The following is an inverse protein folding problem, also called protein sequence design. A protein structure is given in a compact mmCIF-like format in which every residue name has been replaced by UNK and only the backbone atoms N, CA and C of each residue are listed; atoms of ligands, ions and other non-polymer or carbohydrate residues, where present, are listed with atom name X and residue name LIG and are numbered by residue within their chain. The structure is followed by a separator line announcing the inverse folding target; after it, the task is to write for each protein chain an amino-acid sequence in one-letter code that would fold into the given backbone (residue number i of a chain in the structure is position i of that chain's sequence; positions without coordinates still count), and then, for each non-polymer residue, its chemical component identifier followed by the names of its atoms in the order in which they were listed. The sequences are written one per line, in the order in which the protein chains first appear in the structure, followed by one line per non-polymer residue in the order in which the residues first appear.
data_IF_505472688641
#
_entry.id   IF_505472688641
#
_cell.length_a   1.000
_cell.length_b   1.000
_cell.length_c   1.000
_cell.angle_alpha   90.00
_cell.angle_beta   90.00
_cell.angle_gamma   90.00
#
_symmetry.space_group_name_H-M   'P 1'
#
loop_
_entity.id
_entity.type
_entity.pdbx_description
1 polymer ?
#
# COMPACT_ATOMS: atom_id res chain seq x y z
N UNK A 1 -4.56 -12.05 -13.91
CA UNK A 1 -5.16 -11.78 -12.59
C UNK A 1 -3.91 -11.58 -11.79
N UNK A 2 -2.52 -11.92 -11.78
CA UNK A 2 -1.64 -11.50 -10.96
C UNK A 2 -1.22 -10.08 -11.20
N UNK A 3 -1.11 -9.17 -12.46
CA UNK A 3 -1.17 -7.94 -12.87
C UNK A 3 -1.31 -6.18 -12.12
N UNK A 4 -2.82 -6.53 -11.48
CA UNK A 4 -3.19 -5.56 -10.55
C UNK A 4 -2.64 -4.86 -9.85
N UNK A 5 -2.01 -6.50 -8.78
CA UNK A 5 -1.37 -6.32 -7.70
C UNK A 5 -0.23 -5.77 -7.65
N UNK A 6 0.26 -6.08 -8.79
CA UNK A 6 1.64 -5.89 -9.19
C UNK A 6 1.98 -4.33 -9.24
N UNK A 7 1.35 -3.75 -9.83
CA UNK A 7 0.81 -2.45 -10.42
C UNK A 7 0.77 -1.77 -9.23
N UNK A 8 -0.29 -2.23 -8.25
CA UNK A 8 0.03 -1.39 -6.84
C UNK A 8 0.34 -1.41 -6.03
N UNK A 9 1.62 -2.17 -6.29
CA UNK A 9 2.74 -2.59 -5.41
C UNK A 9 3.99 -1.75 -5.25
N UNK A 10 3.84 -1.11 -6.61
CA UNK A 10 4.68 -0.58 -7.52
C UNK A 10 4.15 0.87 -7.21
N UNK A 11 3.20 1.12 -7.16
CA UNK A 11 2.45 2.59 -7.41
C UNK A 11 2.77 2.86 -5.70
N UNK A 12 2.15 2.05 -4.57
CA UNK A 12 2.67 1.96 -2.91
C UNK A 12 3.88 2.09 -3.12
N UNK A 13 5.09 1.59 -3.44
CA UNK A 13 6.16 1.67 -3.45
C UNK A 13 6.88 3.40 -3.93
N UNK A 14 6.09 3.62 -4.75
CA UNK A 14 6.16 4.95 -5.76
C UNK A 14 5.87 6.11 -5.21
N UNK A 15 4.84 6.28 -4.04
CA UNK A 15 4.31 7.26 -3.45
C UNK A 15 4.81 7.64 -2.24
N UNK A 16 4.96 6.51 -1.51
CA UNK A 16 6.01 5.90 -0.25
C UNK A 16 7.39 5.70 -0.04
N UNK A 17 8.51 6.31 -1.29
CA UNK A 17 9.30 5.94 -1.60
C UNK A 17 10.32 5.81 -0.93
N UNK A 18 10.02 6.71 0.41
CA UNK A 18 10.86 7.08 1.76
C UNK A 18 10.97 5.89 2.86
N UNK A 19 9.61 5.25 2.50
CA UNK A 19 9.44 3.95 3.71
C UNK A 19 10.06 2.62 2.85
N UNK A 20 10.85 1.91 3.29
CA UNK A 20 10.92 0.37 2.96
C UNK A 20 9.64 -0.91 3.39
N UNK A 21 9.17 -0.62 2.65
CA UNK A 21 8.05 -1.53 2.92
C UNK A 21 8.66 -2.95 2.28
N UNK A 22 8.58 -3.73 3.29
CA UNK A 22 8.64 -5.52 3.43
C UNK A 22 7.72 -6.41 2.05
N UNK A 23 8.66 -6.80 1.34
CA UNK A 23 7.71 -7.48 0.05
C UNK A 23 6.64 -8.53 0.88
N UNK A 24 6.96 -9.34 1.83
CA UNK A 24 6.42 -10.35 2.59
C UNK A 24 4.80 -9.63 3.29
N UNK A 25 5.15 -8.99 3.45
CA UNK A 25 3.89 -8.06 4.43
C UNK A 25 3.31 -7.57 3.36
N UNK A 26 3.62 -6.44 2.27
CA UNK A 26 2.60 -6.18 1.52
C UNK A 26 1.71 -7.47 0.29
N UNK A 27 2.55 -8.58 0.37
CA UNK A 27 1.76 -9.58 -0.19
C UNK A 27 1.33 -10.41 0.48
N UNK A 28 1.13 -9.93 1.71
CA UNK A 28 0.01 -10.41 2.98
C UNK A 28 -1.05 -9.72 2.88
N UNK A 29 -1.03 -8.28 2.58
CA UNK A 29 -2.08 -7.40 2.50
C UNK A 29 -2.94 -7.61 1.30
N UNK A 30 -1.75 -8.54 0.43
CA UNK A 30 -2.71 -8.23 -0.77
C UNK A 30 -3.88 -9.37 -0.99
N UNK A 31 -5.00 -8.19 -1.14
CA UNK A 31 -6.27 -8.58 -1.63
C UNK A 31 -7.16 -8.17 -0.13
N UNK A 32 -6.58 -7.39 0.79
CA UNK A 32 -6.98 -6.67 2.17
C UNK A 32 -6.95 -5.36 2.26
N UNK A 33 -7.47 -4.34 1.44
CA UNK A 33 -7.43 -3.26 1.50
C UNK A 33 -6.76 -2.34 2.83
N UNK A 34 -7.59 -3.07 4.00
CA UNK A 34 -7.48 -2.28 5.25
C UNK A 34 -6.03 -2.68 5.85
N UNK A 35 -5.91 -3.86 5.93
CA UNK A 35 -4.18 -4.40 6.01
C UNK A 35 -3.05 -3.64 5.22
N UNK A 36 -3.05 -3.27 4.09
CA UNK A 36 -2.55 -2.33 3.14
C UNK A 36 -2.43 -0.83 4.24
N UNK A 37 -4.01 -0.64 4.31
CA UNK A 37 -3.83 0.97 4.49
C UNK A 37 -2.97 0.79 6.16
N UNK A 38 -3.33 -0.17 6.93
CA UNK A 38 -3.14 -0.29 8.44
C UNK A 38 -0.92 -0.45 8.27
N UNK A 39 -0.72 -1.23 7.45
CA UNK A 39 0.63 -1.41 7.41
C UNK A 39 1.43 0.16 6.53
N UNK A 40 0.40 0.63 5.73
CA UNK A 40 1.51 2.33 5.27
C UNK A 40 1.00 2.86 6.63
N UNK A 41 0.21 3.34 7.45
CA UNK A 41 0.15 4.01 8.72
C UNK A 41 0.63 3.69 9.76
N UNK A 42 1.36 2.43 9.61
CA UNK A 42 2.25 2.18 10.89
C UNK A 42 3.63 2.49 10.65
N UNK A 43 3.72 2.44 9.09
CA UNK A 43 5.51 2.69 8.75
C UNK A 43 5.45 4.19 8.53
N UNK A 44 4.56 5.31 7.75
CA UNK A 44 4.85 5.92 7.38
C UNK A 44 4.15 7.46 8.66
N UNK A 45 3.20 6.71 9.53
CA UNK A 45 2.33 7.68 10.17
C UNK A 45 1.27 8.43 9.94
N UNK A 46 1.44 8.60 8.37
CA UNK A 46 0.14 9.33 8.06
C UNK A 46 -1.01 8.77 8.35
N UNK A 47 -2.09 9.44 8.67
CA UNK A 47 -3.65 8.77 9.02
C UNK A 47 -4.19 8.37 7.92
N UNK A 48 -4.89 6.95 8.01
CA UNK A 48 -5.52 6.11 7.25
C UNK A 48 -6.46 6.81 6.29
N UNK A 49 -7.14 7.59 6.67
CA UNK A 49 -8.07 8.50 5.83
C UNK A 49 -7.14 9.10 4.06
N UNK A 50 -5.56 9.37 4.44
CA UNK A 50 -5.49 10.11 3.47
C UNK A 50 -4.87 8.63 2.21
N UNK A 51 -4.59 7.95 3.12
CA UNK A 51 -3.88 6.87 2.61
C UNK A 51 -4.87 5.80 1.77
N UNK A 52 -5.81 6.12 2.08
CA UNK A 52 -7.09 5.19 1.76
C UNK A 52 -7.49 5.91 0.51
N UNK A 53 -7.47 7.86 0.70
CA UNK A 53 -7.28 8.70 -0.57
C UNK A 53 -6.30 8.69 -1.83
N UNK A 54 -5.08 7.98 -1.70
CA UNK A 54 -3.96 7.74 -2.34
C UNK A 54 -3.83 6.75 -2.87
N UNK A 55 -4.73 5.41 -2.46
CA UNK A 55 -5.42 4.55 -2.76
C UNK A 55 -6.13 4.25 -3.74
N UNK A 56 -7.38 4.86 -3.54
CA UNK A 56 -7.87 5.19 -4.24
C UNK A 56 -8.14 6.02 -5.69
N UNK A 57 -7.07 7.06 -5.55
CA UNK A 57 -6.50 7.10 -7.20
C UNK A 57 -5.96 6.11 -7.71
N UNK A 58 -5.55 5.35 -6.96
CA UNK A 58 -4.45 4.29 -7.63
C UNK A 58 -5.20 3.00 -8.37
N UNK A 59 -6.15 2.46 -7.82
CA UNK A 59 -7.46 1.50 -8.29
C UNK A 59 -7.88 2.40 -9.55
#
# INVERSE_FOLDING_TARGET
MNESWRRIRDQVKSIWSDVDFDDKEMKRARGEMDKLVRLIHDRTGEPPEDIYRKMGAIL
#
